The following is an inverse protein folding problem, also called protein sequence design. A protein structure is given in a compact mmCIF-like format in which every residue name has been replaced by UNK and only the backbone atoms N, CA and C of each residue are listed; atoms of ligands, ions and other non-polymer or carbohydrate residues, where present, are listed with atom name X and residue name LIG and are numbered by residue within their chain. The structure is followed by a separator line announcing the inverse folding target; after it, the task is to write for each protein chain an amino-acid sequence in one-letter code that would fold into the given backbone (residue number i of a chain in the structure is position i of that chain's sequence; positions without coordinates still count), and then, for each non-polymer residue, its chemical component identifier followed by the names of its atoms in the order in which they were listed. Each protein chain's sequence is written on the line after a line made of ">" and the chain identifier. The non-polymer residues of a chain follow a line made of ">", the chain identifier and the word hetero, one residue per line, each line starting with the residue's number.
data_IF_533686576240
#
_entry.id   IF_533686576240
#
_cell.length_a   1.000
_cell.length_b   1.000
_cell.length_c   1.000
_cell.angle_alpha   90.00
_cell.angle_beta   90.00
_cell.angle_gamma   90.00
#
_symmetry.space_group_name_H-M   'P 1'
#
loop_
_entity.id
_entity.type
_entity.pdbx_description
1 polymer ?
#
# COMPACT_ATOMS: atom_id res chain seq x y z
N UNK A 1 1.40 -5.66 -9.72
CA UNK A 1 2.11 -6.21 -9.02
C UNK A 1 3.13 -4.99 -7.76
N UNK A 2 3.71 -4.06 -8.40
CA UNK A 2 4.64 -2.87 -7.72
C UNK A 2 3.52 -2.63 -6.13
N UNK A 3 2.25 -2.35 -6.21
CA UNK A 3 1.31 -2.09 -5.06
C UNK A 3 1.39 -3.26 -4.31
N UNK A 4 1.53 -4.67 -4.66
CA UNK A 4 1.79 -5.78 -3.96
C UNK A 4 2.81 -5.53 -2.96
N UNK A 5 3.99 -5.08 -3.71
CA UNK A 5 5.08 -5.29 -3.10
C UNK A 5 5.21 -3.86 -1.55
N UNK A 6 4.43 -2.75 -2.51
CA UNK A 6 5.01 -1.56 -1.43
C UNK A 6 4.01 -2.09 -0.02
N UNK A 7 2.53 -2.70 -0.64
CA UNK A 7 1.70 -3.28 0.64
C UNK A 7 2.86 -4.23 1.82
N UNK A 8 3.44 -4.92 0.93
CA UNK A 8 4.19 -6.10 1.84
C UNK A 8 4.63 -5.91 2.70
N UNK A 9 5.91 -4.97 1.92
CA UNK A 9 6.30 -3.96 2.81
C UNK A 9 6.19 -3.45 4.18
N UNK A 10 4.96 -2.44 3.90
CA UNK A 10 4.47 -1.83 5.06
C UNK A 10 3.84 -2.41 6.04
N UNK A 11 3.20 -3.47 5.81
CA UNK A 11 2.26 -4.45 6.56
C UNK A 11 3.53 -5.08 7.22
N UNK A 12 4.74 -5.88 6.93
CA UNK A 12 5.89 -6.11 7.04
C UNK A 12 6.24 -4.91 8.66
N UNK A 13 6.56 -4.03 8.38
CA UNK A 13 7.03 -3.11 9.32
C UNK A 13 5.69 -3.16 10.00
N UNK A 14 4.88 -3.09 9.79
CA UNK A 14 3.57 -3.02 11.02
C UNK A 14 3.45 -4.30 11.82
N UNK A 15 3.84 -5.55 11.69
CA UNK A 15 3.71 -6.86 12.33
C UNK A 15 5.14 -7.14 12.94
N UNK A 16 5.89 -6.33 12.33
CA UNK A 16 7.02 -6.61 13.31
C UNK A 16 7.15 -6.05 14.75
N UNK A 17 7.26 -7.19 16.17
CA UNK A 17 7.18 -6.35 17.09
C UNK A 17 8.09 -5.37 17.00
N UNK A 18 9.46 -5.71 17.14
CA UNK A 18 10.87 -5.61 17.38
C UNK A 18 10.76 -4.22 16.83
N UNK A 19 9.88 -3.63 15.89
CA UNK A 19 10.40 -2.60 15.39
C UNK A 19 9.82 -1.24 15.72
N UNK A 20 8.16 -2.06 16.73
CA UNK A 20 7.23 -1.31 17.09
C UNK A 20 8.20 -0.75 18.45
N UNK A 21 8.90 -1.42 19.69
CA UNK A 21 9.14 -1.16 20.52
C UNK A 21 10.57 -0.16 19.87
N UNK A 22 11.07 -0.18 19.46
CA UNK A 22 12.16 0.80 18.94
C UNK A 22 11.64 2.02 18.43
N UNK A 23 10.45 2.14 17.57
CA UNK A 23 9.70 3.20 17.53
C UNK A 23 9.11 3.93 18.67
N UNK A 24 8.60 3.17 19.48
CA UNK A 24 7.75 3.79 21.07
C UNK A 24 9.10 4.49 21.62
N UNK A 25 10.37 3.77 21.95
CA UNK A 25 11.26 3.85 22.45
C UNK A 25 11.85 5.56 22.00
N UNK A 26 12.31 5.59 20.90
CA UNK A 26 12.24 7.16 20.33
C UNK A 26 11.37 7.96 19.90
N UNK A 27 10.46 7.61 20.45
CA UNK A 27 9.34 8.83 20.29
C UNK A 27 9.02 8.95 18.77
N UNK A 28 9.38 8.51 17.71
CA UNK A 28 9.14 8.78 16.59
C UNK A 28 7.96 8.71 15.51
N UNK A 29 7.14 9.28 16.49
CA UNK A 29 5.79 9.52 15.87
C UNK A 29 5.56 10.01 14.29
N UNK A 30 6.08 10.73 13.52
CA UNK A 30 6.20 11.26 11.93
C UNK A 30 7.10 10.46 11.43
N UNK A 31 7.25 9.53 11.77
CA UNK A 31 7.64 7.71 10.68
C UNK A 31 6.45 6.83 11.15
N UNK A 32 5.66 6.74 12.00
CA UNK A 32 4.83 5.95 12.03
C UNK A 32 3.32 6.41 11.20
N UNK A 33 3.37 7.41 11.11
CA UNK A 33 2.06 7.97 10.39
C UNK A 33 2.49 7.84 9.14
N UNK A 34 3.86 8.26 8.66
CA UNK A 34 4.03 7.98 7.43
C UNK A 34 4.29 6.50 6.50
N UNK A 35 4.58 5.55 8.03
CA UNK A 35 4.07 3.99 7.32
C UNK A 35 2.15 3.96 7.34
N UNK A 36 1.43 4.73 8.12
CA UNK A 36 -0.14 4.57 7.69
C UNK A 36 -0.51 5.17 6.74
N UNK A 37 0.49 6.42 6.34
CA UNK A 37 -0.12 6.94 4.65
C UNK A 37 0.35 6.31 3.47
N UNK A 38 2.03 5.60 3.36
CA UNK A 38 2.23 4.52 2.61
C UNK A 38 1.13 3.35 2.59
N UNK A 39 0.46 2.39 3.70
CA UNK A 39 -0.17 1.42 3.74
C UNK A 39 -1.82 1.79 2.87
N UNK A 40 -2.29 3.09 3.03
CA UNK A 40 -3.37 3.38 2.38
C UNK A 40 -2.77 3.94 0.75
N UNK A 41 -1.74 4.44 0.55
CA UNK A 41 -1.55 4.45 -0.76
C UNK A 41 -1.17 3.39 -1.72
N UNK A 42 -1.12 1.78 -0.89
CA UNK A 42 -0.06 0.92 -1.84
C UNK A 42 -1.73 0.40 -2.00
N UNK A 43 -2.84 0.23 -1.30
CA UNK A 43 -3.92 -0.15 -1.38
C UNK A 43 -4.47 0.71 -3.12
N UNK A 44 -4.72 1.82 -2.88
CA UNK A 44 -4.88 2.60 -3.71
C UNK A 44 -4.42 2.52 -5.13
N UNK A 45 -2.83 2.32 -5.24
CA UNK A 45 -2.04 1.81 -6.56
C UNK A 45 -2.42 0.35 -6.62
N UNK A 46 -2.69 -0.34 -5.75
CA UNK A 46 -3.27 -1.97 -6.28
C UNK A 46 -4.32 -2.01 -6.40
N UNK A 47 -5.70 -1.29 -6.59
CA UNK A 47 -7.14 -1.39 -7.12
C UNK A 47 -6.84 -0.79 -8.45
N UNK A 48 -6.40 0.50 -8.60
CA UNK A 48 -6.10 1.34 -9.79
C UNK A 48 -5.34 0.06 -10.76
N UNK A 49 -4.41 -0.67 -10.42
CA UNK A 49 -3.96 -1.44 -11.34
C UNK A 49 -4.10 -2.33 -11.52
N UNK A 50 -5.30 -3.41 -10.99
CA UNK A 50 -6.26 -4.20 -11.05
C UNK A 50 -7.24 -4.09 -11.95
N UNK A 51 -7.97 -3.15 -12.03
CA UNK A 51 -8.73 -2.39 -12.82
C UNK A 51 -8.12 -1.86 -14.18
N UNK A 52 -7.09 -1.28 -13.87
CA UNK A 52 -6.73 -1.10 -15.12
C UNK A 52 -6.37 -2.04 -16.33
N UNK A 53 -5.71 -3.09 -15.13
CA UNK A 53 -5.07 -4.39 -16.36
C UNK A 53 -6.49 -5.34 -16.84
N UNK A 54 -7.32 -5.57 -15.88
CA UNK A 54 -8.69 -5.74 -15.91
C UNK A 54 -9.82 -5.53 -16.98
N UNK A 55 -9.93 -4.23 -17.01
CA UNK A 55 -10.22 -3.49 -18.09
C UNK A 55 -9.29 -3.86 -19.41
N UNK A 56 -8.27 -3.46 -19.64
CA UNK A 56 -7.69 -3.88 -20.84
C UNK A 56 -7.84 -5.02 -21.23
N UNK A 57 -7.96 -6.24 -20.26
CA UNK A 57 -7.94 -7.47 -21.15
C UNK A 57 -8.90 -7.47 -21.26
N UNK A 58 -9.90 -7.20 -20.89
CA UNK A 58 -11.54 -7.79 -21.30
C UNK A 58 -12.63 -6.67 -22.41
N UNK A 59 -11.73 -5.83 -23.50
CA UNK A 59 -11.89 -4.98 -23.78
C UNK A 59 -13.17 -3.64 -23.79
N UNK A 60 -13.76 -4.07 -22.10
CA UNK A 60 -14.47 -3.18 -21.52
C UNK A 60 -14.01 -1.64 -21.64
N UNK A 61 -14.62 -0.89 -22.87
CA UNK A 61 -14.65 0.40 -22.65
C UNK A 61 -14.77 1.27 -21.80
N UNK A 62 -15.59 1.28 -21.72
CA UNK A 62 -16.10 1.54 -20.53
C UNK A 62 -16.28 1.93 -19.07
N UNK A 63 -15.47 0.50 -18.56
CA UNK A 63 -14.62 0.66 -17.51
C UNK A 63 -13.16 1.17 -17.79
N UNK A 64 -12.81 1.43 -18.48
CA UNK A 64 -11.02 2.36 -18.63
C UNK A 64 -11.82 4.00 -18.89
N UNK A 65 -12.92 4.01 -18.82
CA UNK A 65 -13.53 5.65 -19.02
C UNK A 65 -13.61 6.66 -18.19
N UNK A 66 -14.36 5.55 -16.82
CA UNK A 66 -14.80 5.72 -15.44
C UNK A 66 -14.01 5.61 -14.45
#
# INVERSE_FOLDING_TARGET
>A
ILGCAMFGVAIWIRVEPVFQEWAEFLELEEFYTGVYILLISSIFVMALGFFGCGAALMEHVTALYI
#
